data_IF_794115357120
#
_entry.id   IF_794115357120
#
_cell.length_a   1.000
_cell.length_b   1.000
_cell.length_c   1.000
_cell.angle_alpha   90.00
_cell.angle_beta   90.00
_cell.angle_gamma   90.00
#
_symmetry.space_group_name_H-M   'P 1'
#
loop_
_entity.id
_entity.type
_entity.pdbx_description
1 polymer ?
#
# COMPACT_ATOMS: atom_id res chain seq x y z
N UNK A 1 -50.31 29.97 45.32
CA UNK A 1 -49.33 28.92 45.52
C UNK A 1 -48.85 28.46 43.75
N UNK A 2 -47.78 28.68 43.41
CA UNK A 2 -47.49 28.98 41.94
C UNK A 2 -46.49 27.78 41.34
N UNK A 3 -47.06 26.80 40.90
CA UNK A 3 -46.34 25.39 40.75
C UNK A 3 -45.37 25.57 39.28
N UNK A 4 -43.77 25.66 39.05
CA UNK A 4 -42.96 25.68 38.35
C UNK A 4 -42.96 24.10 37.70
N UNK A 5 -43.13 24.37 36.31
CA UNK A 5 -42.68 23.23 35.71
C UNK A 5 -41.42 22.75 35.38
N UNK A 6 -40.87 21.59 35.82
CA UNK A 6 -39.28 21.07 35.59
C UNK A 6 -39.47 20.80 34.49
N UNK A 7 -38.58 21.37 33.35
CA UNK A 7 -37.99 21.31 32.04
C UNK A 7 -36.76 20.34 32.25
N UNK A 8 -37.49 18.80 31.81
CA UNK A 8 -36.26 17.67 31.38
C UNK A 8 -35.80 18.02 30.09
N UNK A 9 -34.55 18.13 30.40
CA UNK A 9 -33.23 18.31 28.48
C UNK A 9 -33.09 16.97 28.93
N UNK A 10 -33.40 15.99 28.15
CA UNK A 10 -33.07 14.74 27.45
C UNK A 10 -31.71 15.00 26.55
N UNK A 11 -30.77 14.72 26.70
CA UNK A 11 -29.24 14.87 26.38
C UNK A 11 -29.22 13.31 26.02
N UNK A 12 -29.62 13.45 24.16
CA UNK A 12 -29.18 12.73 23.75
C UNK A 12 -27.80 12.63 23.27
N UNK A 13 -27.02 11.65 23.90
CA UNK A 13 -25.73 11.07 23.79
C UNK A 13 -25.56 10.07 22.36
N UNK A 14 -24.83 11.05 21.20
CA UNK A 14 -24.59 10.36 19.74
C UNK A 14 -23.60 9.10 20.12
N UNK A 15 -23.96 7.83 21.37
CA UNK A 15 -22.83 7.38 20.59
C UNK A 15 -22.35 7.32 19.19
N UNK A 16 -21.24 7.53 18.35
CA UNK A 16 -20.40 7.38 17.42
C UNK A 16 -19.69 6.13 17.92
N UNK A 17 -20.50 4.98 17.54
CA UNK A 17 -20.03 3.63 16.90
C UNK A 17 -18.41 3.79 16.58
N UNK A 18 -17.68 3.05 16.94
CA UNK A 18 -16.47 2.98 16.31
C UNK A 18 -16.57 1.84 15.06
N UNK A 19 -16.33 2.32 13.78
CA UNK A 19 -16.08 1.55 12.78
C UNK A 19 -15.35 0.53 12.82
N UNK A 20 -16.19 -0.62 13.49
CA UNK A 20 -15.58 -2.26 13.45
C UNK A 20 -15.03 -2.71 11.94
N UNK A 21 -13.47 -2.68 12.00
CA UNK A 21 -12.62 -3.30 10.90
C UNK A 21 -13.05 -4.45 10.62
N UNK A 22 -14.12 -4.37 9.22
CA UNK A 22 -14.56 -5.68 9.07
C UNK A 22 -13.53 -6.71 8.80
N UNK A 23 -13.88 -8.02 8.47
CA UNK A 23 -12.70 -8.89 8.71
C UNK A 23 -12.32 -8.90 6.76
N UNK A 24 -13.35 -8.65 6.06
CA UNK A 24 -12.94 -8.78 5.01
C UNK A 24 -12.96 -7.16 4.11
N UNK A 25 -12.09 -6.20 4.66
CA UNK A 25 -11.66 -5.07 4.28
C UNK A 25 -10.18 -5.73 3.20
N UNK A 26 -9.75 -4.95 2.19
CA UNK A 26 -8.44 -4.64 2.22
C UNK A 26 -8.09 -3.16 1.12
N UNK A 27 -6.67 -2.90 1.07
CA UNK A 27 -6.44 -1.78 1.15
C UNK A 27 -5.99 -1.45 -0.46
N UNK A 28 -6.97 -0.10 -0.66
CA UNK A 28 -6.60 0.08 -2.29
C UNK A 28 -5.58 0.97 -2.24
N UNK A 29 -4.76 0.67 -2.78
CA UNK A 29 -3.04 1.67 -3.31
C UNK A 29 -3.26 1.93 -4.50
N UNK A 30 -3.27 3.70 -4.46
CA UNK A 30 -2.81 4.84 -5.55
C UNK A 30 -1.47 4.82 -5.57
N UNK A 31 -0.78 4.68 -6.54
CA UNK A 31 0.43 5.04 -7.05
C UNK A 31 0.71 5.94 -7.92
N UNK A 32 1.29 7.05 -7.83
CA UNK A 32 1.63 7.92 -8.98
C UNK A 32 2.89 7.97 -9.37
N UNK A 33 3.40 7.90 -10.57
CA UNK A 33 4.62 8.21 -11.43
C UNK A 33 5.12 9.56 -11.77
N UNK A 34 6.23 9.20 -11.88
CA UNK A 34 6.70 10.62 -12.11
C UNK A 34 6.33 11.44 -13.62
N UNK A 35 5.88 10.49 -14.30
CA UNK A 35 4.92 10.76 -15.87
C UNK A 35 3.55 11.10 -15.39
N UNK A 36 3.26 11.37 -13.85
CA UNK A 36 1.82 11.75 -13.75
C UNK A 36 0.90 10.58 -13.70
N UNK A 37 1.18 9.61 -14.17
CA UNK A 37 0.05 8.21 -14.63
C UNK A 37 -0.12 7.90 -12.95
N UNK A 38 -1.66 7.38 -12.64
CA UNK A 38 -1.84 7.02 -11.47
C UNK A 38 -2.06 5.45 -11.96
N UNK A 39 -2.00 4.43 -11.01
CA UNK A 39 -2.04 3.18 -11.10
C UNK A 39 -2.29 2.20 -9.73
N UNK A 40 -3.35 1.64 -9.82
CA UNK A 40 -3.62 0.72 -8.53
C UNK A 40 -3.13 -0.25 -8.30
N UNK A 41 -3.25 -0.52 -6.83
CA UNK A 41 -2.95 -1.86 -6.22
C UNK A 41 -4.05 -2.49 -5.03
N UNK A 42 -4.17 -3.66 -5.44
CA UNK A 42 -5.00 -4.27 -3.99
C UNK A 42 -4.43 -5.15 -2.85
N UNK A 43 -4.05 -4.90 -1.97
CA UNK A 43 -3.92 -5.79 -0.73
C UNK A 43 -4.74 -6.18 0.13
N UNK A 44 -4.86 -7.70 0.72
CA UNK A 44 -5.68 -8.35 1.37
C UNK A 44 -5.04 -8.33 2.53
N UNK A 45 -5.87 -8.53 3.50
CA UNK A 45 -4.94 -8.39 4.63
C UNK A 45 -5.08 -9.86 5.39
N UNK A 46 -3.65 -10.02 6.53
CA UNK A 46 -4.06 -11.22 7.18
C UNK A 46 -3.86 -11.26 8.68
N UNK A 47 -5.28 -11.04 8.88
CA UNK A 47 -5.93 -10.44 10.23
C UNK A 47 -5.49 -11.18 11.64
N UNK A 48 -5.93 -12.59 10.72
CA UNK A 48 -5.07 -13.77 12.13
C UNK A 48 -4.40 -13.75 12.19
N UNK A 49 -3.31 -13.79 11.46
CA UNK A 49 -1.99 -14.12 11.54
C UNK A 49 -1.06 -12.87 11.87
N UNK A 50 -1.58 -11.78 12.00
CA UNK A 50 -0.76 -10.75 12.23
C UNK A 50 -1.88 -9.09 12.39
N UNK A 51 -2.78 -9.63 13.39
CA UNK A 51 -3.69 -8.65 13.75
C UNK A 51 -3.27 -7.27 14.65
N UNK A 52 -2.18 -6.95 15.04
CA UNK A 52 -1.74 -6.04 15.40
C UNK A 52 -1.08 -4.89 14.54
N UNK A 53 -0.34 -5.67 13.73
CA UNK A 53 0.05 -4.81 12.40
C UNK A 53 -0.91 -4.74 11.59
N UNK A 54 -1.76 -5.76 11.43
CA UNK A 54 -3.10 -4.94 9.84
C UNK A 54 -3.46 -3.96 10.74
N UNK A 55 -4.03 -3.98 12.09
CA UNK A 55 -4.77 -3.13 12.54
C UNK A 55 -4.03 -1.52 12.38
N UNK A 56 -2.74 -1.25 12.90
CA UNK A 56 -2.22 -0.42 13.04
C UNK A 56 -2.03 0.20 11.45
N UNK A 57 -1.70 -0.86 10.14
CA UNK A 57 -1.80 -0.84 8.93
C UNK A 57 -2.45 0.53 8.94
N UNK A 58 -3.91 -0.22 8.95
CA UNK A 58 -5.58 0.37 8.53
C UNK A 58 -5.51 1.98 9.70
N UNK A 59 -5.28 1.68 10.61
CA UNK A 59 -5.11 3.26 11.40
C UNK A 59 -4.59 4.07 10.66
N UNK A 60 -2.98 3.81 10.59
CA UNK A 60 -2.44 4.86 9.36
C UNK A 60 -3.03 5.29 8.45
N UNK A 61 -3.66 4.69 7.35
CA UNK A 61 -4.09 4.55 6.05
C UNK A 61 -5.39 5.53 6.57
N UNK A 62 -6.10 5.41 7.49
CA UNK A 62 -7.33 5.96 7.60
C UNK A 62 -6.85 7.69 7.83
N UNK A 63 -5.65 7.96 8.65
CA UNK A 63 -5.03 9.06 8.80
C UNK A 63 -4.32 10.04 7.79
N UNK A 64 -4.62 9.22 6.72
CA UNK A 64 -3.75 9.51 5.71
C UNK A 64 -2.36 9.67 6.12
N UNK A 65 -1.70 9.02 6.73
CA UNK A 65 -0.15 8.87 6.94
C UNK A 65 0.85 8.09 5.96
N UNK A 66 0.35 7.96 5.17
CA UNK A 66 1.09 6.98 4.04
C UNK A 66 1.24 7.83 2.39
N UNK A 67 0.21 9.30 2.53
CA UNK A 67 0.04 10.40 1.39
C UNK A 67 1.85 10.98 0.95
N UNK A 68 1.73 10.97 0.02
CA UNK A 68 3.11 11.56 -0.03
C UNK A 68 4.49 10.79 -0.05
N UNK A 69 4.50 9.71 0.66
CA UNK A 69 5.98 8.57 0.95
C UNK A 69 5.87 7.85 -0.51
N UNK A 70 7.29 7.96 -0.71
CA UNK A 70 8.10 7.77 -1.99
C UNK A 70 8.48 6.18 -1.54
N UNK A 71 8.53 5.41 -2.95
CA UNK A 71 9.48 4.06 -2.86
C UNK A 71 10.36 4.68 -2.80
N UNK A 72 11.08 4.35 -1.55
CA UNK A 72 12.42 4.80 -1.66
C UNK A 72 13.26 3.72 -1.49
N UNK A 73 13.45 2.04 -1.51
CA UNK A 73 14.10 0.90 -2.11
C UNK A 73 13.49 0.25 -2.93
N UNK A 74 14.09 -0.34 -4.21
CA UNK A 74 13.31 -1.28 -5.08
C UNK A 74 14.62 -1.51 -5.79
N UNK A 75 14.59 -2.66 -5.26
CA UNK A 75 15.37 -4.15 -5.94
C UNK A 75 15.07 -4.85 -6.80
N UNK A 76 15.28 -5.20 -8.19
CA UNK A 76 14.49 -5.51 -9.17
C UNK A 76 14.60 -7.33 -9.04
N UNK A 77 13.58 -7.51 -9.67
CA UNK A 77 12.72 -9.52 -9.00
C UNK A 77 12.82 -9.32 -7.64
N UNK A 78 13.30 -8.21 -6.82
CA UNK A 78 13.10 -9.06 -5.58
C UNK A 78 12.16 -7.97 -4.30
N UNK A 79 12.11 -7.25 -3.88
CA UNK A 79 11.26 -5.96 -3.17
C UNK A 79 11.07 -4.67 -3.87
N UNK A 80 10.28 -4.34 -3.55
CA UNK A 80 9.67 -2.62 -3.30
C UNK A 80 8.94 -2.40 -1.89
N UNK A 81 9.98 -1.06 -1.47
CA UNK A 81 10.13 -0.83 0.26
C UNK A 81 9.26 0.85 0.10
N UNK A 82 8.55 1.22 0.87
CA UNK A 82 8.08 2.20 1.00
C UNK A 82 7.23 2.28 2.34
N UNK A 83 6.51 3.36 2.88
CA UNK A 83 5.91 3.84 4.07
C UNK A 83 6.42 5.07 4.93
N UNK A 84 7.67 5.15 4.58
CA UNK A 84 8.90 5.92 5.27
C UNK A 84 8.06 7.49 5.28
N UNK A 85 7.78 8.36 6.18
CA UNK A 85 7.89 9.59 6.44
C UNK A 85 8.37 10.78 5.85
N UNK A 86 9.62 10.69 6.36
CA UNK A 86 11.08 11.17 5.73
C UNK A 86 10.79 10.86 4.51
N UNK A 87 10.91 10.16 3.48
CA UNK A 87 10.78 9.82 1.70
C UNK A 87 9.35 10.92 1.58
N UNK A 88 9.14 11.59 2.10
CA UNK A 88 7.89 12.89 1.64
C UNK A 88 8.57 14.09 1.31
N UNK A 89 9.71 14.18 1.70
CA UNK A 89 10.53 15.19 1.24
C UNK A 89 11.51 14.89 0.18
N UNK A 90 11.67 16.21 -0.34
CA UNK A 90 13.07 15.67 -1.36
C UNK A 90 14.47 14.95 -1.19
N UNK A 91 14.80 15.88 0.42
CA UNK A 91 16.43 15.24 0.57
C UNK A 91 15.98 13.79 1.18
N UNK A 92 17.36 12.92 0.72
CA UNK A 92 16.97 11.83 0.84
C UNK A 92 18.08 10.81 1.86
N UNK A 93 18.66 12.43 2.45
CA UNK A 93 19.76 11.49 4.11
C UNK A 93 19.38 10.74 4.69
N UNK A 94 18.34 10.64 5.59
CA UNK A 94 17.66 10.54 6.46
C UNK A 94 16.33 9.43 6.18
N UNK A 95 15.96 9.22 4.70
CA UNK A 95 15.05 8.51 4.05
C UNK A 95 15.11 6.65 4.35
N UNK A 96 14.46 6.44 4.98
CA UNK A 96 14.75 4.90 5.65
C UNK A 96 14.32 4.46 6.99
N UNK A 97 15.30 5.24 7.56
CA UNK A 97 15.10 5.84 9.08
C UNK A 97 13.98 5.88 10.08
N UNK A 98 12.89 6.82 8.97
CA UNK A 98 11.78 7.32 9.75
C UNK A 98 10.35 6.50 9.88
N UNK A 99 9.88 6.50 11.00
CA UNK A 99 8.34 5.99 11.22
C UNK A 99 7.62 6.75 11.96
N UNK A 100 6.72 6.04 12.40
CA UNK A 100 5.25 6.70 13.84
C UNK A 100 5.59 7.21 14.57
N UNK A 101 6.89 6.67 14.83
CA UNK A 101 7.44 7.44 16.82
C UNK A 101 7.36 6.17 17.22
N UNK A 102 6.88 5.10 17.27
CA UNK A 102 7.15 3.61 17.68
C UNK A 102 7.20 2.60 17.03
N UNK A 103 7.41 1.23 17.24
CA UNK A 103 7.49 0.01 16.76
C UNK A 103 6.16 -0.66 16.88
N UNK A 104 6.40 -1.98 16.73
CA UNK A 104 4.94 -3.01 16.60
C UNK A 104 6.00 -4.66 17.16
N UNK A 105 5.18 -5.11 18.34
CA UNK A 105 5.90 -6.76 18.36
C UNK A 105 5.71 -7.22 17.30
N UNK A 106 6.96 -8.15 17.00
CA UNK A 106 6.66 -8.97 16.08
C UNK A 106 5.24 -9.90 15.93
N UNK A 107 4.84 -10.35 14.21
CA UNK A 107 3.71 -11.25 14.46
C UNK A 107 4.01 -12.38 13.33
N UNK A 108 5.59 -13.13 13.58
CA UNK A 108 6.02 -13.80 12.21
C UNK A 108 5.63 -14.94 11.91
N UNK A 109 4.79 -15.20 11.12
CA UNK A 109 3.67 -16.74 11.31
C UNK A 109 3.64 -16.97 9.72
N UNK A 110 4.19 -15.98 8.70
CA UNK A 110 3.66 -16.39 6.99
C UNK A 110 5.05 -15.95 6.80
N UNK A 111 5.40 -16.98 5.35
CA UNK A 111 6.27 -16.93 4.58
C UNK A 111 6.45 -15.85 3.68
N UNK A 112 7.30 -15.47 2.68
CA UNK A 112 7.53 -14.47 1.76
C UNK A 112 7.16 -14.75 0.19
N UNK A 113 6.04 -15.30 0.06
CA UNK A 113 5.89 -15.64 -1.20
C UNK A 113 5.40 -14.45 -2.06
N UNK A 114 5.58 -14.68 -3.76
CA UNK A 114 5.64 -13.29 -4.91
C UNK A 114 3.93 -12.85 -3.70
N UNK A 115 3.98 -11.48 -3.88
CA UNK A 115 3.02 -10.38 -3.51
C UNK A 115 2.88 -10.53 -2.00
N UNK A 116 3.40 -11.13 -1.44
CA UNK A 116 3.77 -10.63 0.28
C UNK A 116 3.85 -9.54 0.45
N UNK A 117 3.31 -9.10 1.61
CA UNK A 117 3.08 -7.66 1.88
C UNK A 117 3.84 -7.97 3.51
N UNK A 118 5.01 -7.09 4.01
CA UNK A 118 5.67 -7.76 5.37
C UNK A 118 6.25 -6.32 5.54
N UNK A 119 6.22 -6.61 7.47
CA UNK A 119 6.27 -4.90 7.80
C UNK A 119 8.13 -4.97 7.94
N UNK A 120 8.88 -3.61 7.24
CA UNK A 120 10.61 -3.32 7.70
C UNK A 120 10.89 -3.01 9.29
N UNK A 121 12.39 -3.78 9.63
CA UNK A 121 12.37 -3.32 10.77
C UNK A 121 13.82 -3.46 10.60
N UNK A 122 14.94 -2.92 11.54
CA UNK A 122 16.17 -2.53 11.59
C UNK A 122 16.67 -4.32 11.83
N UNK A 123 17.63 -4.46 11.40
CA UNK A 123 18.64 -6.29 11.61
C UNK A 123 18.67 -6.02 13.00
N UNK A 124 19.13 -7.25 13.50
CA UNK A 124 19.00 -8.08 14.51
C UNK A 124 20.05 -7.70 15.44
N UNK A 125 20.60 -6.91 15.05
CA UNK A 125 22.31 -6.70 16.22
C UNK A 125 21.51 -5.62 16.79
N UNK A 126 20.71 -4.82 16.33
CA UNK A 126 20.46 -3.30 16.78
C UNK A 126 18.59 -3.72 17.44
N UNK A 127 18.34 -4.67 17.25
CA UNK A 127 17.21 -5.01 17.43
C UNK A 127 16.56 -6.56 17.36
N UNK A 128 17.39 -6.83 18.38
CA UNK A 128 16.85 -8.44 18.93
C UNK A 128 15.40 -9.06 19.55
N UNK A 129 15.24 -8.02 19.05
CA UNK A 129 13.40 -8.65 19.63
C UNK A 129 12.66 -8.29 18.35
N UNK A 130 13.18 -7.79 17.18
CA UNK A 130 12.70 -8.16 16.30
C UNK A 130 11.16 -7.10 15.90
N UNK A 131 11.15 -6.32 16.62
CA UNK A 131 9.91 -5.09 16.29
C UNK A 131 10.20 -4.93 15.24
N UNK A 132 9.02 -4.10 14.38
CA UNK A 132 8.82 -3.54 13.19
C UNK A 132 8.76 -2.54 13.41
N UNK A 133 8.99 -1.50 12.35
CA UNK A 133 9.00 -0.46 12.25
C UNK A 133 7.77 0.77 12.28
N UNK A 134 6.70 0.11 12.24
CA UNK A 134 5.40 0.57 12.75
C UNK A 134 5.04 1.48 11.20
N UNK A 135 5.54 2.11 10.38
CA UNK A 135 4.90 2.50 9.24
C UNK A 135 5.72 2.16 7.94
N UNK A 136 7.11 1.51 7.85
CA UNK A 136 7.61 0.45 6.71
C UNK A 136 7.17 -0.39 6.11
N UNK A 137 6.70 -0.90 5.30
CA UNK A 137 6.61 -1.67 4.43
C UNK A 137 7.34 -2.13 3.47
N UNK A 138 7.34 -3.49 2.66
CA UNK A 138 7.97 -3.73 1.65
C UNK A 138 6.87 -5.01 0.90
N UNK A 139 6.86 -5.07 -0.53
CA UNK A 139 6.06 -6.29 -1.50
C UNK A 139 7.14 -6.92 -2.07
N UNK A 140 7.38 -8.36 -1.85
CA UNK A 140 7.84 -9.45 -2.69
C UNK A 140 7.93 -9.23 -3.89
N UNK A 141 8.30 -9.01 -4.69
CA UNK A 141 8.11 -8.91 -6.31
C UNK A 141 8.28 -10.81 -6.50
N UNK A 142 8.93 -11.15 -6.06
CA UNK A 142 9.62 -12.73 -6.01
C UNK A 142 9.70 -13.32 -4.69
N UNK A 143 9.64 -14.74 -4.41
CA UNK A 143 9.50 -15.43 -3.08
C UNK A 143 11.48 -14.80 -2.86
N UNK A 144 10.87 -15.01 -1.49
CA UNK A 144 12.12 -14.46 -0.48
C UNK A 144 12.07 -15.04 0.73
N UNK A 145 12.95 -16.80 0.27
CA UNK A 145 12.84 -17.95 1.04
C UNK A 145 13.51 -17.20 2.54
N UNK A 146 14.70 -16.44 1.59
CA UNK A 146 15.98 -16.60 3.50
C UNK A 146 15.04 -15.11 4.37
N UNK A 147 14.12 -14.55 4.14
CA UNK A 147 12.89 -13.74 5.04
C UNK A 147 12.52 -13.96 6.38
N UNK A 148 12.10 -15.76 5.85
CA UNK A 148 11.06 -16.50 6.45
C UNK A 148 11.83 -16.54 7.39
N UNK A 149 10.25 -16.56 8.72
CA UNK A 149 10.93 -16.23 10.16
C UNK A 149 11.52 -15.09 10.95
N UNK A 150 12.16 -14.35 10.17
CA UNK A 150 12.32 -12.90 10.34
C UNK A 150 11.62 -11.36 10.65
N UNK A 151 10.89 -11.41 9.68
CA UNK A 151 9.95 -10.39 9.34
C UNK A 151 8.53 -10.67 9.04
N UNK A 152 7.08 -10.00 9.88
CA UNK A 152 5.79 -9.91 9.93
C UNK A 152 5.46 -10.16 8.38
N UNK A 153 4.63 -11.09 8.09
CA UNK A 153 4.03 -10.46 6.63
C UNK A 153 2.16 -10.59 7.35
N UNK A 154 1.54 -9.27 6.68
CA UNK A 154 0.58 -8.69 7.40
C UNK A 154 -0.21 -9.66 6.23
N UNK A 155 -0.08 -9.51 4.86
CA UNK A 155 -0.96 -9.34 3.85
C UNK A 155 -0.30 -9.55 2.43
N UNK A 156 -1.01 -9.63 1.31
CA UNK A 156 -1.08 -10.02 -0.33
C UNK A 156 -1.07 -9.09 -1.14
N UNK A 157 -0.60 -8.96 -1.88
CA UNK A 157 -1.31 -8.19 -3.52
C UNK A 157 -2.17 -9.56 -3.56
N UNK A 158 -3.36 -8.87 -3.99
CA UNK A 158 -4.00 -9.50 -4.86
C UNK A 158 -4.67 -9.07 -6.12
N UNK A 159 -4.01 -7.98 -6.64
CA UNK A 159 -4.43 -7.02 -7.96
C UNK A 159 -3.38 -6.11 -8.17
N UNK A 160 -2.58 -6.09 -8.85
CA UNK A 160 -1.76 -4.96 -9.73
C UNK A 160 -0.23 -5.34 -9.43
N UNK A 161 0.06 -6.75 -9.36
CA UNK A 161 1.78 -6.96 -8.94
C UNK A 161 2.16 -6.28 -9.94
N UNK A 162 1.96 -6.52 -10.68
CA UNK A 162 2.67 -6.13 -12.21
C UNK A 162 2.89 -4.66 -12.34
N UNK A 163 2.21 -3.41 -11.33
CA UNK A 163 2.49 -1.89 -11.01
C UNK A 163 3.48 -2.60 -10.12
N UNK A 164 3.60 -3.36 -9.26
CA UNK A 164 4.81 -3.05 -8.37
C UNK A 164 6.31 -3.76 -9.28
N UNK A 165 6.01 -4.77 -10.00
CA UNK A 165 7.06 -5.31 -10.75
C UNK A 165 7.76 -4.26 -11.94
N UNK A 166 7.05 -3.15 -12.26
CA UNK A 166 7.23 -1.73 -13.03
C UNK A 166 8.02 -0.72 -11.44
N UNK A 167 7.45 -0.43 -10.96
CA UNK A 167 7.73 -0.01 -10.08
C UNK A 167 9.83 -0.58 -9.32
N UNK A 168 9.82 -2.12 -9.47
CA UNK A 168 10.97 -2.26 -9.07
C UNK A 168 12.24 -2.49 -9.98
N UNK A 169 11.73 -2.31 -11.25
CA UNK A 169 12.78 -2.35 -12.51
C UNK A 169 12.90 -0.88 -12.87
N UNK A 170 12.20 0.14 -12.22
CA UNK A 170 13.09 1.83 -12.63
C UNK A 170 14.67 1.77 -12.19
N UNK A 171 15.32 2.65 -12.50
CA UNK A 171 16.97 3.12 -12.67
C UNK A 171 17.04 3.34 -11.08
N UNK A 172 17.67 2.78 -10.44
CA UNK A 172 17.98 3.15 -9.03
C UNK A 172 19.40 3.72 -8.75
N UNK A 173 19.78 4.52 -7.41
CA UNK A 173 20.94 4.79 -6.66
C UNK A 173 21.59 3.79 -6.69
N UNK A 174 22.75 4.09 -5.77
CA UNK A 174 23.51 3.06 -5.18
C UNK A 174 22.65 2.45 -3.96
N UNK A 175 21.79 2.90 -3.28
CA UNK A 175 21.29 2.53 -1.99
C UNK A 175 19.70 2.18 -2.25
N UNK A 176 19.76 1.82 -4.13
CA UNK A 176 18.12 0.86 -4.53
C UNK A 176 16.93 2.12 -4.32
N UNK A 177 17.36 3.34 -4.14
CA UNK A 177 16.65 4.27 -4.21
C UNK A 177 15.94 4.69 -5.62
N UNK A 178 15.05 4.65 -6.06
CA UNK A 178 14.58 4.89 -6.89
C UNK A 178 15.13 6.87 -7.64
N UNK A 179 15.26 6.76 -8.80
CA UNK A 179 16.10 8.07 -9.34
C UNK A 179 14.91 9.20 -9.30
N UNK A 180 13.60 8.19 -10.75
CA UNK A 180 12.29 8.48 -10.36
C UNK A 180 11.94 8.79 -9.11
N UNK A 181 11.03 9.65 -9.01
CA UNK A 181 10.11 9.23 -7.56
C UNK A 181 8.74 9.38 -7.74
N UNK A 182 8.86 7.80 -7.45
CA UNK A 182 7.01 7.17 -7.63
C UNK A 182 6.74 7.26 -6.57
N UNK A 183 5.73 7.94 -5.74
CA UNK A 183 4.92 8.36 -4.89
C UNK A 183 3.38 7.35 -4.50
N UNK A 184 3.06 7.21 -3.16
CA UNK A 184 1.74 6.60 -2.89
C UNK A 184 0.64 7.97 -2.55
N UNK A 185 0.12 7.96 -3.64
CA UNK A 185 -0.76 9.24 -3.46
C UNK A 185 -1.73 8.58 -2.59
N UNK A 186 -2.12 7.47 -2.67
CA UNK A 186 -3.39 7.51 -1.20
C UNK A 186 -3.62 6.39 -1.23
N UNK A 187 -3.61 5.42 0.02
CA UNK A 187 -4.18 4.77 0.93
C UNK A 187 -5.35 4.82 1.17
N UNK A 188 -6.41 3.75 1.08
CA UNK A 188 -8.02 3.33 1.64
C UNK A 188 -8.29 1.73 1.83
N UNK A 189 -8.75 2.24 2.91
CA UNK A 189 -9.18 0.94 3.23
C UNK A 189 -11.02 0.42 3.23
N UNK A 190 -11.16 -0.56 2.26
CA UNK A 190 -12.24 -0.51 1.48
C UNK A 190 -12.88 -2.15 1.79
N UNK A 191 -14.12 -2.59 1.78
CA UNK A 191 -14.74 -3.50 2.09
C UNK A 191 -14.44 -4.14 0.63
N UNK A 192 -14.00 -5.40 0.81
CA UNK A 192 -13.91 -6.72 -0.62
C UNK A 192 -14.72 -6.35 -1.52
N UNK A 193 -15.96 -6.36 -0.96
CA UNK A 193 -17.59 -6.48 -1.95
C UNK A 193 -17.47 -4.99 -2.83
N UNK A 194 -16.80 -4.00 -2.51
CA UNK A 194 -16.78 -2.48 -3.22
C UNK A 194 -15.65 -2.54 -3.98
N UNK A 195 -14.32 -3.70 -4.41
CA UNK A 195 -13.51 -4.09 -5.21
C UNK A 195 -14.67 -4.22 -6.63
N UNK A 196 -14.72 -3.29 -7.54
CA UNK A 196 -15.08 -3.52 -9.16
C UNK A 196 -14.31 -4.65 -10.09
N UNK A 197 -15.37 -5.86 -10.20
CA UNK A 197 -14.72 -6.88 -10.81
C UNK A 197 -13.69 -6.36 -11.81
N UNK A 198 -12.93 -7.20 -11.63
CA UNK A 198 -11.71 -6.73 -12.96
C UNK A 198 -12.27 -6.21 -14.06
N UNK A 199 -11.84 -5.25 -14.52
CA UNK A 199 -12.10 -4.84 -15.90
C UNK A 199 -11.55 -6.20 -17.03
N UNK A 200 -12.93 -6.85 -16.95
CA UNK A 200 -12.41 -7.83 -18.36
C UNK A 200 -11.44 -7.37 -19.39
N UNK A 201 -10.22 -8.54 -19.56
CA UNK A 201 -9.11 -8.13 -20.47
C UNK A 201 -10.09 -7.86 -21.85
N UNK A 202 -9.65 -6.69 -22.73
CA UNK A 202 -10.29 -6.47 -23.89
C UNK A 202 -9.84 -8.14 -24.60
N UNK A 203 -11.54 -8.55 -24.92
CA UNK A 203 -11.46 -9.25 -25.98
C UNK A 203 -9.99 -9.62 -26.61
N UNK A 204 -9.59 -10.78 -27.33
CA UNK A 204 -8.70 -10.88 -28.09
C UNK A 204 -9.08 -10.91 -29.58
N UNK A 205 -9.50 -9.91 -30.28
CA UNK A 205 -9.70 -9.79 -31.72
C UNK A 205 -11.37 -9.63 -31.87
N UNK A 206 -11.73 -7.90 -31.89
CA UNK A 206 -12.03 -7.59 -33.33
C UNK A 206 -11.10 -7.09 -34.37
N UNK A 207 -11.95 -7.87 -35.55
CA UNK A 207 -10.62 -7.55 -36.69
C UNK A 207 -10.88 -5.76 -36.93
N UNK A 208 -9.31 -5.67 -36.95
CA UNK A 208 -9.44 -3.96 -37.14
C UNK A 208 -10.00 -3.56 -38.81
N UNK A 209 -11.09 -2.88 -38.44
CA UNK A 209 -11.99 -2.22 -39.83
C UNK A 209 -10.45 -1.53 -40.36
N UNK A 210 -9.95 -2.10 -41.46
CA UNK A 210 -8.92 -1.36 -42.19
C UNK A 210 -9.69 -0.28 -42.91
N UNK A 211 -9.63 1.07 -42.83
CA UNK A 211 -10.22 2.26 -43.83
C UNK A 211 -9.02 1.94 -44.68
N UNK A 212 -10.08 2.05 -46.07
CA UNK A 212 -10.11 2.05 -47.56
C UNK A 212 -8.72 3.53 -47.55
N UNK A 213 -7.48 2.86 -47.99
CA UNK A 213 -6.30 3.55 -48.41
C UNK A 213 -7.29 4.33 -49.53
N UNK A 214 -8.08 5.84 -49.62
CA UNK A 214 -7.95 6.66 -50.78
C UNK A 214 -6.92 7.15 -51.38
N UNK A 215 -6.46 6.27 -52.66
CA UNK A 215 -5.53 6.48 -53.97
C UNK A 215 -5.47 8.13 -54.16
N UNK A 216 -4.89 8.70 -53.75
CA UNK A 216 -4.62 9.87 -53.95
C UNK A 216 -3.98 9.46 -55.73
N UNK A 217 -4.99 10.01 -56.46
CA UNK A 217 -4.24 10.26 -58.06
C UNK A 217 -3.80 11.18 -58.27
N UNK A 218 -2.23 11.48 -58.84
CA UNK A 218 -1.34 12.31 -59.18
C UNK A 218 -1.79 12.86 -60.11
N UNK A 219 -2.02 13.91 -61.26
CA UNK A 219 -1.75 14.23 -62.42
C UNK A 219 -0.60 14.42 -62.37
N UNK A 220 0.18 14.21 -63.13
CA UNK A 220 1.36 13.99 -63.91
C UNK A 220 2.34 14.21 -62.86
#
# INVERSE_FOLDING_TARGET
MKKSPLLLLALCAVFSAPCAARADDVALVEIKFDDGTIRQVTIEFYEKDAPGTVANFKKLAEKGFFKGCAFHRAIPTAIVQTGDPLSKKKDRTAVGTGGPGYTLAPEIRRRHTKGAVAAARIGDKVNPQRRSNGSQFYVCISPQPQLDGKYTVFGNVIRGLDVLESVSNRSADTNDYPIERILLKKVSIVPREKLSAPATAPKPGAPSEKKPLLRRLWPW
#
